data_IF_513354507815
#
_entry.id   IF_513354507815
#
_cell.length_a   1.000
_cell.length_b   1.000
_cell.length_c   1.000
_cell.angle_alpha   90.00
_cell.angle_beta   90.00
_cell.angle_gamma   90.00
#
_symmetry.space_group_name_H-M   'P 1'
#
loop_
_entity.id
_entity.type
_entity.pdbx_description
1 polymer ?
#
# COMPACT_ATOMS: atom_id res chain seq x y z
N UNK A 1 -13.98 -9.55 11.09
CA UNK A 1 -13.42 -7.89 11.38
C UNK A 1 -12.43 -7.86 12.69
N UNK A 2 -10.99 -7.81 12.31
CA UNK A 2 -10.07 -7.11 13.17
C UNK A 2 -9.84 -6.15 13.46
N UNK A 3 -9.77 -5.38 14.67
CA UNK A 3 -9.45 -4.23 15.09
C UNK A 3 -9.71 -3.67 16.31
N UNK A 4 -9.47 -2.97 16.59
CA UNK A 4 -9.51 -2.53 18.38
C UNK A 4 -10.85 -2.31 18.98
N UNK A 5 -11.28 -2.62 19.61
CA UNK A 5 -13.00 -2.49 20.33
C UNK A 5 -12.41 -0.48 21.27
N UNK A 6 -13.48 -0.06 20.42
CA UNK A 6 -13.84 1.33 20.81
C UNK A 6 -15.15 1.76 21.56
N UNK A 7 -14.65 1.58 22.85
CA UNK A 7 -15.50 2.00 23.94
C UNK A 7 -16.26 3.62 23.56
N UNK A 8 -16.12 4.12 23.22
CA UNK A 8 -16.55 5.72 23.01
C UNK A 8 -17.94 5.36 21.92
N UNK A 9 -18.06 4.35 20.76
CA UNK A 9 -18.80 4.47 19.95
C UNK A 9 -19.39 3.15 19.68
N UNK A 10 -20.78 3.05 19.64
CA UNK A 10 -21.48 1.98 19.61
C UNK A 10 -21.46 1.65 18.35
N UNK A 11 -21.90 -0.20 18.23
CA UNK A 11 -21.98 -0.89 17.09
C UNK A 11 -23.82 -0.97 17.33
N UNK A 12 -23.91 -0.55 16.29
CA UNK A 12 -25.78 -1.37 16.01
C UNK A 12 -25.47 -2.96 15.15
N UNK A 13 -24.38 -3.31 15.43
CA UNK A 13 -24.12 -5.16 14.66
C UNK A 13 -23.69 -5.67 15.85
N UNK A 14 -24.60 -7.00 16.15
CA UNK A 14 -24.84 -7.59 17.33
C UNK A 14 -24.09 -9.21 17.38
N UNK A 15 -22.44 -8.70 17.15
CA UNK A 15 -21.54 -9.24 17.62
C UNK A 15 -20.93 -9.77 19.05
N UNK A 16 -21.36 -11.44 19.24
CA UNK A 16 -21.14 -11.77 20.81
C UNK A 16 -19.48 -11.51 21.33
N UNK A 17 -18.88 -11.00 20.16
CA UNK A 17 -17.25 -10.76 21.12
C UNK A 17 -16.91 -9.07 20.80
N UNK A 18 -18.32 -8.47 20.68
CA UNK A 18 -18.23 -6.92 21.13
C UNK A 18 -19.59 -6.68 22.14
N UNK A 19 -19.84 -7.38 22.66
CA UNK A 19 -20.51 -7.54 23.65
C UNK A 19 -19.98 -6.27 25.14
N UNK A 20 -21.02 -5.53 25.45
CA UNK A 20 -20.27 -4.62 26.73
C UNK A 20 -21.80 -5.16 27.70
N UNK A 21 -20.88 -5.89 28.22
CA UNK A 21 -21.85 -6.66 29.40
C UNK A 21 -22.02 -5.16 30.70
N UNK A 22 -20.95 -4.45 30.95
CA UNK A 22 -21.23 -3.76 32.19
C UNK A 22 -22.48 -2.60 31.35
N UNK A 23 -22.27 -1.84 30.30
CA UNK A 23 -23.42 -1.22 29.66
C UNK A 23 -24.79 -1.23 29.45
N UNK A 24 -24.87 -2.94 28.94
CA UNK A 24 -26.20 -3.67 28.67
C UNK A 24 -26.51 -3.67 30.26
N UNK A 25 -26.02 -4.26 31.35
CA UNK A 25 -26.40 -4.65 32.97
C UNK A 25 -27.06 -3.10 32.97
N UNK A 26 -26.06 -1.81 33.00
CA UNK A 26 -26.80 -0.41 33.40
C UNK A 26 -27.79 -0.28 33.14
N UNK A 27 -28.07 -0.49 31.63
CA UNK A 27 -29.19 -0.38 30.67
C UNK A 27 -30.62 -0.55 30.90
N UNK A 28 -30.00 -2.15 31.39
CA UNK A 28 -31.27 -2.97 31.82
C UNK A 28 -31.55 -2.88 33.13
N UNK A 29 -31.32 -1.94 34.06
CA UNK A 29 -31.09 -2.72 35.65
C UNK A 29 -32.44 -2.10 36.03
N UNK A 30 -33.38 -1.05 35.44
CA UNK A 30 -35.09 -0.95 35.23
C UNK A 30 -35.92 -2.43 34.84
N UNK A 31 -35.27 -3.53 34.02
CA UNK A 31 -35.62 -4.49 33.94
C UNK A 31 -35.70 -5.75 35.13
N UNK A 32 -35.47 -5.37 36.16
CA UNK A 32 -35.13 -6.84 37.17
C UNK A 32 -36.45 -6.87 37.75
N UNK A 33 -36.78 -8.02 37.94
CA UNK A 33 -37.95 -8.69 38.03
C UNK A 33 -37.34 -9.42 39.57
N UNK A 34 -38.09 -8.88 41.01
CA UNK A 34 -37.20 -9.17 42.14
C UNK A 34 -38.16 -10.34 42.04
N UNK A 35 -39.08 -11.02 41.59
CA UNK A 35 -39.97 -12.10 41.95
C UNK A 35 -39.40 -13.53 41.50
N UNK A 36 -38.68 -13.08 40.42
CA UNK A 36 -38.14 -14.36 39.76
C UNK A 36 -36.80 -14.30 39.90
N UNK A 37 -35.93 -13.39 40.35
CA UNK A 37 -34.61 -12.97 40.89
C UNK A 37 -33.90 -12.91 39.63
N UNK A 38 -34.37 -12.53 38.63
CA UNK A 38 -33.90 -12.65 36.52
C UNK A 38 -33.87 -10.62 36.52
N UNK A 39 -32.93 -10.70 35.51
CA UNK A 39 -32.59 -9.15 34.89
C UNK A 39 -32.88 -9.79 33.41
N UNK A 40 -33.98 -9.25 32.72
CA UNK A 40 -34.17 -9.29 31.32
C UNK A 40 -33.78 -8.08 30.64
N UNK A 41 -33.02 -8.58 29.46
CA UNK A 41 -31.78 -7.65 28.35
C UNK A 41 -32.83 -7.17 27.36
N UNK A 42 -33.85 -6.12 27.21
CA UNK A 42 -34.27 -5.51 26.45
C UNK A 42 -33.08 -4.51 25.45
N UNK A 43 -32.54 -4.28 25.73
CA UNK A 43 -31.52 -3.18 25.14
C UNK A 43 -30.37 -3.75 25.41
N UNK A 44 -29.48 -4.77 24.52
CA UNK A 44 -28.01 -4.81 24.64
C UNK A 44 -27.30 -4.29 23.52
N UNK A 45 -26.29 -3.74 24.31
CA UNK A 45 -25.68 -3.10 23.77
C UNK A 45 -23.79 -3.58 23.19
N UNK A 46 -23.44 -2.67 22.33
CA UNK A 46 -22.43 -3.66 21.51
C UNK A 46 -21.23 -2.40 21.24
N UNK A 47 -20.01 -2.79 21.56
CA UNK A 47 -19.11 -1.74 20.80
C UNK A 47 -18.24 -1.73 19.90
N UNK A 48 -18.63 -0.48 19.04
CA UNK A 48 -17.68 -0.57 17.81
C UNK A 48 -16.25 -1.08 17.47
N UNK A 49 -15.68 -1.26 16.55
CA UNK A 49 -14.35 -2.05 15.97
C UNK A 49 -13.89 -0.58 15.30
N UNK A 50 -12.73 -0.16 16.02
CA UNK A 50 -11.97 0.71 14.97
C UNK A 50 -10.91 0.22 14.27
N UNK A 51 -10.45 -0.27 13.11
CA UNK A 51 -9.27 -0.87 12.39
C UNK A 51 -8.54 0.84 12.96
N UNK A 52 -7.34 1.02 13.92
CA UNK A 52 -6.53 2.23 14.05
C UNK A 52 -5.73 2.15 12.00
N UNK A 53 -5.84 3.35 11.93
CA UNK A 53 -5.31 3.59 10.81
C UNK A 53 -3.98 3.33 10.97
N UNK A 54 -2.79 3.47 11.48
CA UNK A 54 -1.71 3.29 12.03
C UNK A 54 -1.62 1.87 11.81
N UNK A 55 -2.57 1.00 11.95
CA UNK A 55 -1.87 -0.80 12.14
C UNK A 55 -2.34 -1.24 10.55
N UNK A 56 -2.77 -0.12 9.37
CA UNK A 56 -2.66 -0.98 8.22
C UNK A 56 -1.68 -0.43 7.71
N UNK A 57 -1.04 -1.66 6.77
CA UNK A 57 -0.10 -1.43 5.72
C UNK A 57 -0.08 -0.49 4.78
N UNK A 58 1.07 0.53 4.76
CA UNK A 58 1.41 1.52 3.67
C UNK A 58 1.57 1.00 2.57
N UNK A 59 1.34 1.04 1.33
CA UNK A 59 1.91 0.43 0.16
C UNK A 59 2.72 2.02 -0.59
N UNK A 60 3.52 2.06 -1.38
CA UNK A 60 3.89 3.54 -2.05
C UNK A 60 4.12 2.37 -3.67
N UNK A 61 3.05 2.95 -4.51
CA UNK A 61 3.65 2.38 -5.99
C UNK A 61 4.31 3.68 -6.34
N UNK A 62 5.54 3.21 -7.08
CA UNK A 62 6.12 4.22 -8.10
C UNK A 62 6.63 3.74 -9.30
N UNK A 63 5.53 4.54 -9.90
CA UNK A 63 5.70 3.84 -11.69
C UNK A 63 6.33 4.46 -12.94
N UNK A 64 7.12 3.99 -13.28
CA UNK A 64 8.23 4.14 -14.20
C UNK A 64 7.37 5.13 -15.28
N UNK A 65 7.47 6.44 -15.83
CA UNK A 65 6.78 6.89 -17.49
C UNK A 65 7.43 7.17 -18.16
N UNK A 66 8.99 6.88 -17.77
CA UNK A 66 10.38 7.50 -18.58
C UNK A 66 9.94 6.88 -20.41
N UNK A 67 10.83 7.54 -21.30
CA UNK A 67 10.39 7.25 -22.33
C UNK A 67 10.89 5.64 -22.72
N UNK A 68 11.81 4.68 -22.11
CA UNK A 68 12.40 3.60 -22.20
C UNK A 68 11.22 2.76 -21.10
N UNK A 69 10.38 3.23 -21.05
CA UNK A 69 9.25 2.52 -20.00
C UNK A 69 7.71 2.39 -21.09
N UNK A 70 8.06 2.64 -22.62
CA UNK A 70 7.31 2.94 -23.84
C UNK A 70 6.24 1.63 -23.98
N UNK A 71 7.12 0.45 -24.43
CA UNK A 71 7.09 -0.83 -24.31
C UNK A 71 6.44 -1.35 -23.27
N UNK A 72 6.81 -1.14 -22.48
CA UNK A 72 6.26 -1.72 -20.68
C UNK A 72 5.09 -1.16 -20.23
N UNK A 73 4.60 0.07 -20.72
CA UNK A 73 3.61 1.03 -19.73
C UNK A 73 2.48 0.39 -19.56
N UNK A 74 2.07 -0.91 -21.02
CA UNK A 74 0.18 -1.58 -20.32
C UNK A 74 0.68 -2.87 -19.33
N UNK A 75 1.74 -3.67 -19.08
CA UNK A 75 2.48 -4.20 -18.41
C UNK A 75 2.65 -3.22 -16.67
N UNK A 76 3.36 -2.28 -16.84
CA UNK A 76 3.84 -1.54 -15.63
C UNK A 76 2.17 -0.97 -14.77
N UNK A 77 1.58 -0.26 -15.81
CA UNK A 77 -0.16 -0.10 -15.59
C UNK A 77 -1.11 -1.68 -15.15
N UNK A 78 -1.12 -2.62 -15.36
CA UNK A 78 -1.71 -3.49 -14.89
C UNK A 78 -1.11 -3.90 -13.37
N UNK A 79 0.09 -4.08 -13.45
CA UNK A 79 0.52 -4.01 -12.57
C UNK A 79 0.36 -3.38 -11.07
N UNK A 80 0.34 -2.21 -11.70
CA UNK A 80 -0.04 -1.59 -10.34
C UNK A 80 -1.46 -1.73 -9.82
N UNK A 81 -2.18 -1.85 -11.12
CA UNK A 81 -3.48 -1.88 -11.15
C UNK A 81 -3.82 -3.10 -9.78
N UNK A 82 -3.10 -4.06 -10.08
CA UNK A 82 -3.56 -5.40 -9.01
C UNK A 82 -3.07 -4.94 -7.72
N UNK A 83 -1.96 -4.32 -7.55
CA UNK A 83 -1.35 -4.03 -6.46
C UNK A 83 -2.46 -2.23 -5.66
N UNK A 84 -2.85 -1.57 -6.60
CA UNK A 84 -3.92 -0.50 -5.95
C UNK A 84 -4.97 -1.20 -5.60
N UNK A 85 -5.44 -2.42 -5.87
CA UNK A 85 -6.87 -3.11 -5.18
C UNK A 85 -6.53 -3.95 -4.71
N UNK A 86 -5.68 -4.63 -3.58
CA UNK A 86 -5.36 -5.00 -2.90
C UNK A 86 -6.13 -4.33 -1.13
N UNK A 87 -6.86 -5.19 -0.62
CA UNK A 87 -8.43 -5.27 0.51
C UNK A 87 -7.31 -5.01 1.82
N UNK A 88 -7.18 -3.48 2.67
CA UNK A 88 -7.50 -3.19 3.84
C UNK A 88 -5.48 -2.65 4.35
N UNK A 89 -4.93 -2.10 2.74
CA UNK A 89 -3.43 -1.20 2.94
C UNK A 89 -4.13 -0.08 2.35
N UNK A 90 -3.35 0.91 2.79
CA UNK A 90 -3.19 2.00 2.20
C UNK A 90 -2.35 2.59 1.22
N UNK A 91 -2.66 2.41 0.00
CA UNK A 91 -2.24 2.32 -1.34
C UNK A 91 -1.94 3.80 -1.69
N UNK A 92 -0.16 4.49 -2.17
CA UNK A 92 -0.34 5.56 -2.93
C UNK A 92 0.00 5.55 -4.42
N UNK A 93 -0.12 6.00 -5.38
CA UNK A 93 0.35 6.18 -6.66
C UNK A 93 1.41 7.09 -7.26
N UNK A 94 2.50 7.04 -7.59
CA UNK A 94 2.93 8.03 -8.31
C UNK A 94 3.45 7.48 -9.26
N UNK A 95 3.34 8.42 -10.00
CA UNK A 95 4.29 8.24 -11.72
C UNK A 95 5.27 9.03 -11.50
N UNK A 96 6.06 9.02 -12.13
CA UNK A 96 7.30 9.19 -12.04
C UNK A 96 8.03 9.33 -13.71
N UNK A 97 8.83 10.18 -14.27
CA UNK A 97 10.36 10.34 -15.20
C UNK A 97 11.46 11.00 -14.24
N UNK A 98 11.65 12.59 -15.23
CA UNK A 98 12.27 13.27 -14.65
C UNK A 98 11.58 14.02 -13.40
N UNK A 99 10.35 14.10 -13.36
CA UNK A 99 9.33 14.79 -12.50
C UNK A 99 8.80 13.66 -11.68
N UNK A 100 8.02 14.40 -10.75
CA UNK A 100 7.09 12.97 -9.56
C UNK A 100 5.67 13.75 -9.44
N UNK A 101 4.69 13.03 -10.18
CA UNK A 101 3.53 13.67 -9.71
C UNK A 101 2.64 12.24 -8.92
N UNK A 102 2.35 12.95 -8.00
CA UNK A 102 1.11 12.18 -7.03
C UNK A 102 -0.17 11.66 -7.52
N UNK A 103 -0.37 11.10 -7.92
CA UNK A 103 -1.72 10.71 -8.64
C UNK A 103 -2.75 10.09 -7.43
N UNK A 104 -2.34 9.80 -6.25
CA UNK A 104 -3.17 9.25 -5.36
C UNK A 104 -4.03 9.74 -5.05
N UNK A 105 -4.95 10.92 -5.41
CA UNK A 105 -6.14 11.55 -5.10
C UNK A 105 -7.05 11.19 -5.99
N UNK A 106 -6.61 11.22 -7.64
CA UNK A 106 -7.46 10.86 -8.85
C UNK A 106 -7.78 9.46 -9.35
N UNK A 107 -7.28 8.95 -8.56
CA UNK A 107 -7.36 7.46 -9.01
C UNK A 107 -9.16 6.77 -8.75
N UNK A 108 -9.76 6.52 -10.27
CA UNK A 108 -10.66 6.08 -10.19
C UNK A 108 -10.17 4.48 -10.88
N UNK A 109 -9.43 4.55 -11.92
CA UNK A 109 -8.81 3.86 -12.63
C UNK A 109 -7.21 3.82 -12.71
N UNK A 110 -6.88 3.13 -11.86
CA UNK A 110 -4.81 3.13 -11.77
C UNK A 110 -4.65 2.85 -13.48
N UNK A 111 -5.18 2.06 -14.23
CA UNK A 111 -4.92 1.74 -16.01
C UNK A 111 -4.99 2.70 -16.57
N UNK A 112 -6.38 3.26 -16.61
CA UNK A 112 -6.77 4.48 -17.38
C UNK A 112 -5.45 5.66 -17.02
N UNK A 113 -5.53 6.03 -15.65
CA UNK A 113 -4.97 7.10 -15.04
C UNK A 113 -3.47 7.10 -15.82
N UNK A 114 -2.23 6.41 -15.92
CA UNK A 114 -1.21 5.89 -16.29
C UNK A 114 -1.48 5.78 -17.59
N UNK A 115 -1.98 5.14 -18.29
CA UNK A 115 -2.18 5.80 -19.57
C UNK A 115 -2.26 6.84 -20.06
N UNK A 116 -3.20 7.57 -19.74
CA UNK A 116 -3.39 8.69 -19.84
C UNK A 116 -1.89 10.15 -19.35
N UNK A 117 -1.21 9.91 -18.19
CA UNK A 117 -0.28 10.69 -17.85
C UNK A 117 1.18 9.37 -18.35
N UNK A 118 1.08 10.25 -20.19
CA UNK A 118 2.61 10.01 -20.18
C UNK A 118 3.80 10.81 -20.05
N UNK A 119 4.54 10.79 -19.59
CA UNK A 119 5.53 11.81 -19.52
C UNK A 119 6.56 12.01 -20.61
N UNK A 120 7.26 10.76 -20.57
CA UNK A 120 8.24 10.28 -21.95
C UNK A 120 9.04 11.31 -21.54
N UNK A 121 9.76 11.90 -20.27
CA UNK A 121 11.07 12.01 -20.11
C UNK A 121 11.93 11.39 -19.85
N UNK A 122 13.40 11.90 -19.61
CA UNK A 122 14.02 11.14 -19.09
C UNK A 122 13.85 10.47 -17.51
N UNK A 123 14.64 9.76 -16.72
CA UNK A 123 14.44 8.89 -15.73
C UNK A 123 14.86 9.42 -14.28
N UNK A 124 14.46 9.44 -13.20
CA UNK A 124 15.24 9.92 -12.39
C UNK A 124 14.54 9.28 -10.61
N UNK A 125 15.11 7.97 -10.75
CA UNK A 125 14.48 7.06 -10.07
C UNK A 125 14.64 7.76 -8.22
N UNK A 126 15.51 8.19 -8.18
CA UNK A 126 16.05 8.28 -6.62
C UNK A 126 15.63 9.51 -6.12
N UNK A 127 14.74 10.61 -6.71
CA UNK A 127 14.22 11.50 -6.65
C UNK A 127 12.57 10.89 -6.51
N UNK A 128 12.06 9.54 -6.93
CA UNK A 128 10.67 9.08 -7.04
C UNK A 128 11.02 8.01 -5.94
N UNK A 129 12.27 7.72 -5.22
CA UNK A 129 12.25 6.89 -4.00
C UNK A 129 12.45 8.00 -3.20
N UNK A 130 12.86 8.94 -2.84
CA UNK A 130 12.96 9.92 -2.02
C UNK A 130 11.09 10.44 -1.46
N UNK A 131 10.89 10.80 -2.92
CA UNK A 131 9.21 11.19 -2.26
C UNK A 131 8.84 10.14 -1.91
N UNK A 132 8.60 9.05 -2.33
CA UNK A 132 7.83 7.73 -1.87
C UNK A 132 8.14 7.50 -0.30
N UNK A 133 9.43 8.07 0.00
CA UNK A 133 9.86 7.68 1.73
C UNK A 133 9.33 8.88 2.17
N UNK A 134 9.22 10.12 1.86
CA UNK A 134 8.27 11.05 2.51
C UNK A 134 6.54 10.50 2.62
N UNK A 135 6.22 10.12 2.11
CA UNK A 135 4.64 9.94 2.48
C UNK A 135 4.50 8.89 3.11
N UNK A 136 5.58 7.89 4.18
CA UNK A 136 5.75 7.12 4.68
C UNK A 136 5.33 6.93 6.08
N UNK A 137 4.29 7.03 6.97
CA UNK A 137 3.92 7.23 8.23
C UNK A 137 4.85 6.43 9.07
N UNK A 138 4.53 5.05 8.58
CA UNK A 138 5.60 3.98 9.38
C UNK A 138 6.29 3.20 8.95
N UNK A 139 7.34 3.43 8.87
CA UNK A 139 8.85 2.73 8.07
C UNK A 139 8.55 0.89 8.02
N UNK A 140 7.74 0.73 9.69
CA UNK A 140 7.91 -0.72 9.78
C UNK A 140 6.77 -1.77 9.13
N UNK A 141 5.84 -1.12 8.53
CA UNK A 141 4.86 -1.54 8.32
C UNK A 141 4.51 -1.08 6.93
N UNK A 142 5.52 -0.21 6.00
CA UNK A 142 5.14 -0.08 4.62
C UNK A 142 6.23 -0.88 3.75
N UNK A 143 5.66 -0.55 2.52
CA UNK A 143 6.42 -1.25 1.46
C UNK A 143 6.44 -0.22 0.34
N UNK A 144 7.88 0.03 -0.64
CA UNK A 144 7.78 0.77 -1.58
C UNK A 144 8.21 -0.34 -2.58
N UNK A 145 6.93 0.21 -3.33
CA UNK A 145 7.21 -0.83 -4.73
C UNK A 145 7.29 0.07 -5.88
N UNK A 146 8.72 -0.45 -6.69
CA UNK A 146 9.00 0.49 -7.99
C UNK A 146 8.68 -0.73 -8.99
N UNK A 147 8.10 0.24 -10.23
CA UNK A 147 7.79 -0.76 -11.13
C UNK A 147 8.70 0.37 -12.32
N UNK A 148 9.83 -0.20 -12.95
CA UNK A 148 10.66 0.43 -13.34
C UNK A 148 11.33 -0.72 -14.34
N UNK A 149 12.15 -0.01 -15.18
CA UNK A 149 13.42 -0.84 -15.87
C UNK A 149 14.87 -0.58 -15.38
N UNK A 150 14.56 -0.05 -14.39
CA UNK A 150 16.07 0.68 -13.46
C UNK A 150 17.12 1.41 -14.62
N UNK A 151 16.69 1.89 -15.38
CA UNK A 151 17.87 2.43 -16.04
C UNK A 151 17.58 4.07 -15.63
N UNK A 152 18.54 4.22 -14.53
CA UNK A 152 19.03 5.45 -13.81
C UNK A 152 19.48 6.59 -14.79
N UNK A 153 19.13 8.11 -15.27
CA UNK A 153 19.06 9.17 -15.65
C UNK A 153 20.28 10.43 -14.96
N UNK A 154 19.95 10.03 -13.55
CA UNK A 154 20.58 10.76 -12.80
C UNK A 154 21.69 9.90 -12.33
N UNK A 155 21.76 9.96 -10.91
CA UNK A 155 23.03 9.65 -10.30
C UNK A 155 23.17 7.64 -9.45
N UNK A 156 23.29 6.89 -10.03
CA UNK A 156 23.32 5.61 -9.57
C UNK A 156 23.76 5.42 -8.22
N UNK A 157 24.27 6.33 -7.49
CA UNK A 157 25.29 5.94 -6.27
C UNK A 157 24.00 6.94 -5.43
N UNK A 158 23.35 7.74 -5.69
CA UNK A 158 22.41 8.79 -5.23
C UNK A 158 20.95 7.73 -4.74
N UNK A 159 20.59 7.11 -6.18
CA UNK A 159 19.69 6.09 -6.05
C UNK A 159 20.04 4.67 -4.83
N UNK A 160 21.29 4.63 -4.76
CA UNK A 160 21.73 3.35 -4.25
C UNK A 160 21.43 3.95 -2.29
N UNK A 161 22.12 5.30 -2.44
CA UNK A 161 21.85 5.92 -0.71
C UNK A 161 20.33 6.59 -0.20
N UNK A 162 19.31 6.69 -1.17
CA UNK A 162 18.09 6.49 -1.06
C UNK A 162 17.41 5.57 -0.60
N UNK A 163 17.19 4.36 -1.50
CA UNK A 163 16.99 2.94 -1.28
C UNK A 163 17.98 2.54 0.10
N UNK A 164 18.89 2.56 0.30
CA UNK A 164 19.40 1.96 1.49
C UNK A 164 18.96 2.83 2.74
N UNK A 165 19.07 3.66 2.70
CA UNK A 165 17.80 4.91 3.99
C UNK A 165 16.56 4.04 4.11
N UNK A 166 15.48 3.65 2.53
CA UNK A 166 14.27 3.58 3.26
C UNK A 166 14.76 1.99 3.95
N UNK A 167 15.20 1.22 3.47
CA UNK A 167 15.82 -0.24 4.24
C UNK A 167 16.02 0.42 5.39
N UNK A 168 17.39 1.04 5.88
CA UNK A 168 17.56 1.12 6.84
C UNK A 168 16.62 1.48 8.25
N UNK A 169 15.68 2.16 7.87
CA UNK A 169 14.50 2.60 8.57
C UNK A 169 13.48 1.56 8.74
N UNK A 170 13.48 0.71 7.97
CA UNK A 170 12.37 -0.37 8.28
C UNK A 170 11.25 -0.91 7.41
N UNK A 171 11.35 0.12 5.83
CA UNK A 171 11.10 -0.14 5.00
C UNK A 171 10.89 -1.26 4.19
N UNK A 172 9.89 -1.93 3.77
CA UNK A 172 10.46 -2.86 2.41
C UNK A 172 10.49 -2.64 1.19
N UNK A 173 12.05 -2.58 0.56
CA UNK A 173 11.63 -1.74 -0.96
C UNK A 173 12.01 -3.03 -2.03
N UNK A 174 10.58 -2.82 -2.96
CA UNK A 174 10.31 -4.03 -4.17
C UNK A 174 10.65 -3.69 -5.37
N UNK A 175 11.72 -3.87 -6.12
CA UNK A 175 11.61 -3.79 -7.50
C UNK A 175 10.92 -4.30 -8.48
N UNK A 176 10.12 -4.34 -9.52
CA UNK A 176 9.81 -5.25 -10.36
C UNK A 176 9.95 -4.53 -11.92
N UNK A 177 10.67 -5.60 -12.08
CA UNK A 177 11.02 -5.26 -13.49
C UNK A 177 10.32 -5.18 -14.77
N UNK A 178 10.63 -4.05 -15.32
CA UNK A 178 9.69 -3.59 -16.53
C UNK A 178 10.36 -5.24 -17.63
N UNK A 179 8.87 -5.49 -18.04
CA UNK A 179 8.88 -6.40 -19.22
C UNK A 179 7.96 -5.63 -20.18
N UNK A 180 8.70 -6.48 -21.60
CA UNK A 180 8.44 -5.86 -22.92
C UNK A 180 7.54 -6.23 -23.30
N UNK A 181 6.51 -6.27 -24.75
CA UNK A 181 5.43 -6.26 -25.42
C UNK A 181 5.14 -8.04 -25.25
N UNK A 182 6.39 -9.08 -25.30
CA UNK A 182 6.73 -10.41 -25.21
C UNK A 182 6.60 -10.89 -23.78
N UNK A 183 6.63 -10.24 -22.72
CA UNK A 183 6.91 -10.30 -21.58
C UNK A 183 8.39 -10.68 -21.31
N UNK A 184 9.27 -10.03 -21.88
CA UNK A 184 10.75 -10.63 -21.54
C UNK A 184 11.36 -9.67 -20.93
N UNK A 185 12.04 -9.80 -19.98
CA UNK A 185 12.32 -8.96 -18.65
C UNK A 185 13.59 -7.95 -19.64
N UNK A 186 13.18 -6.86 -19.35
CA UNK A 186 14.19 -5.83 -20.42
C UNK A 186 14.64 -4.61 -19.17
N UNK A 187 15.78 -4.68 -18.74
CA UNK A 187 16.26 -3.95 -17.61
C UNK A 187 17.32 -3.94 -17.04
N UNK A 188 18.14 -2.54 -16.32
CA UNK A 188 19.33 -2.55 -15.99
C UNK A 188 19.99 -3.58 -14.88
N UNK A 189 20.63 -4.62 -15.40
CA UNK A 189 21.01 -5.40 -14.00
C UNK A 189 22.24 -5.11 -13.58
N UNK A 190 23.01 -4.09 -13.61
CA UNK A 190 23.89 -3.28 -12.87
C UNK A 190 23.37 -2.69 -11.63
N UNK A 191 22.37 -1.80 -11.88
CA UNK A 191 21.91 -0.59 -10.87
C UNK A 191 20.71 -1.89 -10.44
N UNK A 192 20.05 -2.37 -10.62
CA UNK A 192 19.23 -3.65 -9.84
C UNK A 192 20.03 -4.46 -9.26
N UNK A 193 21.69 -5.14 -9.19
CA UNK A 193 22.42 -5.60 -8.75
C UNK A 193 22.67 -4.76 -7.14
N UNK A 194 22.91 -3.61 -7.67
CA UNK A 194 23.42 -2.34 -6.59
C UNK A 194 22.34 -2.15 -5.81
N UNK A 195 20.80 -2.24 -6.00
CA UNK A 195 19.74 -1.98 -5.29
C UNK A 195 19.74 -3.15 -4.70
N UNK A 196 20.04 -4.42 -4.95
CA UNK A 196 19.75 -5.96 -3.53
C UNK A 196 20.85 -5.65 -3.06
N UNK A 197 22.64 -5.22 -2.79
CA UNK A 197 22.93 -5.14 -2.52
C UNK A 197 22.93 -4.37 -1.17
N UNK A 198 22.31 -3.40 -1.12
CA UNK A 198 21.47 -2.45 -0.25
C UNK A 198 20.64 -2.95 0.49
N UNK A 199 19.76 -4.04 0.30
CA UNK A 199 18.48 -4.98 0.45
C UNK A 199 16.89 -4.73 0.23
N UNK A 200 17.56 -4.12 -1.15
CA UNK A 200 16.13 -4.34 -1.88
C UNK A 200 15.82 -5.49 -2.41
N UNK A 201 14.82 -5.67 -2.77
CA UNK A 201 14.50 -7.23 -3.59
C UNK A 201 13.90 -6.99 -4.65
N UNK A 202 14.15 -7.32 -6.11
CA UNK A 202 14.33 -7.17 -7.55
C UNK A 202 13.72 -8.89 -7.64
N UNK A 203 12.34 -8.40 -8.80
CA UNK A 203 11.51 -9.41 -9.28
C UNK A 203 11.28 -9.34 -10.48
N UNK A 204 11.50 -9.64 -11.35
CA UNK A 204 11.12 -9.95 -12.72
C UNK A 204 10.18 -10.66 -13.14
N UNK A 205 8.92 -10.34 -13.12
CA UNK A 205 7.35 -11.28 -12.69
C UNK A 205 6.19 -10.41 -13.60
N UNK A 206 5.38 -11.76 -14.14
CA UNK A 206 4.05 -11.39 -14.87
C UNK A 206 3.12 -11.06 -13.92
N UNK A 207 2.17 -9.72 -14.42
CA UNK A 207 0.86 -9.21 -13.71
C UNK A 207 0.16 -10.96 -13.02
N UNK A 208 0.15 -11.71 -13.65
CA UNK A 208 0.07 -13.21 -13.14
C UNK A 208 0.24 -14.25 -12.47
N UNK A 209 2.11 -13.63 -11.94
CA UNK A 209 2.50 -14.34 -11.03
C UNK A 209 2.82 -13.09 -10.09
N UNK A 210 2.68 -12.52 -10.52
CA UNK A 210 2.45 -11.46 -9.32
C UNK A 210 0.90 -11.49 -8.17
N UNK A 211 -0.48 -12.13 -9.22
CA UNK A 211 -1.29 -11.96 -8.53
C UNK A 211 -1.57 -13.83 -7.63
N UNK A 212 -0.23 -14.46 -8.04
CA UNK A 212 -0.61 -15.76 -7.51
C UNK A 212 0.84 -15.65 -6.36
N UNK A 213 1.64 -14.72 -5.79
CA UNK A 213 2.76 -14.33 -4.82
C UNK A 213 2.45 -14.16 -3.73
#
# INVERSE_FOLDING_TARGET
VSGVRDRRRRSFIPLARNFDFKSTLRANLQHWHPQHGKLYIESPRFNSRIKRQSEQWQLVLLVDQSGSMVDSVIHSAVMAACLWQLPGIRTHLVAFDTSVVDLTADVADPVELLMKVQLGGGTNIASAVEYGRQLIEQPAKSVIILVSDFYEGGSSSLLTHQVKKCVQSGIKVLGLAALDSTATPCYDHDTAQALVNVGAQIAAMTPGELAAW
#
